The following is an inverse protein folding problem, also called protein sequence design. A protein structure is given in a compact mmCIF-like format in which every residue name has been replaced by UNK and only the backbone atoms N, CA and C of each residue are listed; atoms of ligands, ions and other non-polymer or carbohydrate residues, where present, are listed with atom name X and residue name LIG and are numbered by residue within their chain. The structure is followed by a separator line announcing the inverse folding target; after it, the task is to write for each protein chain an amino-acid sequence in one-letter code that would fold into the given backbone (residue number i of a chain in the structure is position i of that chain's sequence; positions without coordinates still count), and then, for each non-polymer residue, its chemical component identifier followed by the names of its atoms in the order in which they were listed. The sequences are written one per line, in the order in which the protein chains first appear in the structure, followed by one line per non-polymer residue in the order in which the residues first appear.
data_IF_941693908703
#
_entry.id   IF_941693908703
#
_cell.length_a   1.000
_cell.length_b   1.000
_cell.length_c   1.000
_cell.angle_alpha   90.00
_cell.angle_beta   90.00
_cell.angle_gamma   90.00
#
_symmetry.space_group_name_H-M   'P 1'
#
loop_
_entity.id
_entity.type
_entity.pdbx_description
1 polymer ?
#
# COMPACT_ATOMS: atom_id res chain seq x y z
N UNK A 1 -12.10 17.84 -23.97
CA UNK A 1 -12.73 17.20 -23.93
C UNK A 1 -12.78 15.22 -23.76
N UNK A 2 -11.15 15.06 -23.69
CA UNK A 2 -10.08 13.74 -23.32
C UNK A 2 -10.84 13.51 -21.94
N UNK A 3 -10.97 14.14 -21.33
CA UNK A 3 -10.88 13.33 -19.65
C UNK A 3 -12.48 12.64 -19.80
N UNK A 4 -13.75 12.90 -20.28
CA UNK A 4 -14.83 12.28 -20.53
C UNK A 4 -14.32 11.58 -20.98
N UNK A 5 -14.20 11.56 -22.54
CA UNK A 5 -13.80 10.11 -23.27
C UNK A 5 -13.05 9.13 -22.80
N UNK A 6 -12.04 9.43 -22.00
CA UNK A 6 -11.06 8.08 -21.22
C UNK A 6 -11.85 7.71 -19.58
N UNK A 7 -13.16 8.18 -19.08
CA UNK A 7 -13.42 8.46 -17.89
C UNK A 7 -12.66 8.42 -17.08
N UNK A 8 -11.61 9.57 -17.10
CA UNK A 8 -11.09 9.75 -15.97
C UNK A 8 -11.61 11.61 -15.37
N UNK A 9 -11.62 11.18 -14.37
CA UNK A 9 -11.37 12.60 -13.51
C UNK A 9 -10.19 13.74 -13.84
N UNK A 10 -10.33 14.84 -13.71
CA UNK A 10 -9.64 16.18 -14.59
C UNK A 10 -8.60 16.42 -13.48
N UNK A 11 -8.48 15.93 -12.36
CA UNK A 11 -7.61 16.08 -11.13
C UNK A 11 -6.49 14.82 -11.76
N UNK A 12 -6.68 13.26 -12.23
CA UNK A 12 -6.55 12.51 -12.66
C UNK A 12 -5.06 13.04 -13.79
N UNK A 13 -6.13 13.56 -14.69
CA UNK A 13 -5.08 14.02 -16.06
C UNK A 13 -4.03 15.21 -15.34
N UNK A 14 -3.95 15.97 -14.64
CA UNK A 14 -3.27 17.07 -14.21
C UNK A 14 -1.97 16.20 -13.12
N UNK A 15 -2.36 15.13 -12.80
CA UNK A 15 -1.74 14.74 -11.93
C UNK A 15 -0.66 14.05 -13.21
N UNK A 16 -0.92 13.26 -13.68
CA UNK A 16 -0.35 12.65 -14.82
C UNK A 16 0.77 13.76 -15.70
N UNK A 17 -0.54 14.80 -15.92
CA UNK A 17 0.43 15.48 -16.91
C UNK A 17 1.66 16.51 -16.03
N UNK A 18 1.55 16.58 -14.98
CA UNK A 18 2.52 17.25 -14.04
C UNK A 18 3.80 16.71 -13.77
N UNK A 19 3.55 14.88 -13.78
CA UNK A 19 4.63 14.10 -13.64
C UNK A 19 5.29 14.08 -14.85
N UNK A 20 4.46 13.79 -16.08
CA UNK A 20 5.08 13.72 -17.44
C UNK A 20 6.05 14.77 -17.86
N UNK A 21 5.60 16.10 -17.19
CA UNK A 21 6.15 17.29 -17.76
C UNK A 21 7.68 17.30 -16.55
N UNK A 22 7.55 16.79 -15.57
CA UNK A 22 8.82 16.33 -14.52
C UNK A 22 10.01 15.46 -14.96
N UNK A 23 9.01 14.27 -15.25
CA UNK A 23 10.12 12.94 -15.41
C UNK A 23 9.73 11.93 -16.89
N UNK A 24 9.16 12.59 -17.83
CA UNK A 24 8.82 12.22 -19.26
C UNK A 24 7.61 10.96 -18.83
N UNK A 25 8.15 9.91 -19.87
CA UNK A 25 6.89 8.88 -19.56
C UNK A 25 7.38 8.43 -18.40
N UNK A 26 8.25 8.08 -17.62
CA UNK A 26 8.97 7.36 -16.30
C UNK A 26 8.08 7.96 -15.48
N UNK A 27 7.56 9.05 -15.55
CA UNK A 27 6.75 10.11 -14.90
C UNK A 27 5.06 9.41 -14.24
N UNK A 28 4.54 8.44 -15.73
CA UNK A 28 3.42 7.80 -16.31
C UNK A 28 2.92 6.84 -15.29
N UNK A 29 4.39 6.05 -14.52
CA UNK A 29 4.87 4.64 -14.18
C UNK A 29 3.32 4.60 -12.78
N UNK A 30 3.03 3.65 -12.45
CA UNK A 30 2.57 3.20 -11.52
C UNK A 30 3.13 3.42 -9.95
N UNK A 31 2.58 4.73 -9.23
CA UNK A 31 3.50 4.70 -7.67
C UNK A 31 2.55 3.84 -6.93
N UNK A 32 3.76 3.27 -5.51
CA UNK A 32 2.88 2.97 -4.39
C UNK A 32 2.09 4.09 -3.90
N UNK A 33 0.86 3.57 -3.42
CA UNK A 33 0.40 4.62 -2.56
C UNK A 33 0.21 4.30 -1.14
N UNK A 34 1.50 3.40 -0.53
CA UNK A 34 2.14 3.37 0.89
C UNK A 34 2.44 4.50 1.42
N UNK A 35 1.89 4.90 2.86
CA UNK A 35 2.89 5.91 3.18
C UNK A 35 4.04 5.26 3.35
N UNK A 36 5.07 6.85 3.32
CA UNK A 36 6.46 6.61 3.62
C UNK A 36 6.88 6.25 4.75
N UNK A 37 6.22 6.57 5.98
CA UNK A 37 5.88 6.36 7.81
C UNK A 37 4.75 6.31 7.85
N UNK A 38 4.98 5.19 8.53
CA UNK A 38 2.92 4.24 9.72
C UNK A 38 3.99 4.23 10.79
N UNK A 39 3.40 5.12 11.91
CA UNK A 39 4.42 5.69 13.69
C UNK A 39 3.74 4.09 14.15
N UNK A 40 2.52 3.57 13.82
CA UNK A 40 2.10 2.15 14.46
C UNK A 40 2.46 0.83 13.30
N UNK A 41 3.40 1.10 12.73
CA UNK A 41 3.85 -0.11 12.28
C UNK A 41 4.36 -0.91 12.71
N UNK A 42 3.81 -2.30 12.60
CA UNK A 42 3.90 -3.55 13.72
C UNK A 42 5.47 -3.75 13.28
N UNK A 43 6.17 -3.98 14.21
CA UNK A 43 8.18 -4.26 14.45
C UNK A 43 7.72 -5.58 13.72
N UNK A 44 8.90 -5.71 12.75
CA UNK A 44 9.40 -6.73 12.11
C UNK A 44 8.96 -8.36 12.70
N UNK A 45 9.74 -8.03 13.46
CA UNK A 45 9.83 -9.48 14.34
C UNK A 45 9.01 -10.22 14.64
N UNK A 46 7.61 -9.35 15.24
CA UNK A 46 6.59 -9.46 15.53
C UNK A 46 5.68 -10.41 14.50
N UNK A 47 5.78 -9.17 13.40
CA UNK A 47 4.74 -9.69 12.20
C UNK A 47 5.73 -11.06 11.77
N UNK A 48 6.91 -11.68 12.02
CA UNK A 48 7.47 -12.93 11.53
C UNK A 48 7.01 -13.67 12.41
N UNK A 49 6.78 -13.60 13.63
CA UNK A 49 6.08 -14.60 14.82
C UNK A 49 4.00 -14.54 14.04
N UNK A 50 3.62 -13.73 13.52
CA UNK A 50 2.71 -13.06 13.43
C UNK A 50 2.20 -14.64 12.24
N UNK A 51 3.30 -14.42 11.22
CA UNK A 51 3.19 -15.38 10.06
C UNK A 51 3.58 -16.96 10.18
N UNK A 52 4.30 -16.86 11.33
CA UNK A 52 4.77 -18.31 11.55
C UNK A 52 3.42 -18.74 12.33
N UNK A 53 2.72 -18.22 13.21
CA UNK A 53 1.61 -18.83 13.81
C UNK A 53 0.58 -19.27 12.60
N UNK A 54 0.30 -18.07 12.02
CA UNK A 54 -0.78 -18.38 10.85
C UNK A 54 -0.19 -19.74 10.01
N UNK A 55 0.87 -19.80 9.52
CA UNK A 55 1.55 -21.07 8.62
C UNK A 55 1.18 -21.88 9.43
N UNK A 56 1.69 -22.54 10.65
CA UNK A 56 2.16 -23.65 11.27
C UNK A 56 0.85 -24.10 11.89
N UNK A 57 -0.12 -23.64 12.49
CA UNK A 57 -1.31 -23.78 13.51
C UNK A 57 -2.11 -22.78 12.76
N UNK A 58 -2.57 -22.37 11.76
CA UNK A 58 -3.60 -22.11 11.29
C UNK A 58 -4.27 -20.99 12.49
N UNK A 59 -3.78 -20.67 13.22
CA UNK A 59 -4.52 -19.64 14.09
C UNK A 59 -5.09 -18.61 13.33
N UNK A 60 -6.54 -17.74 14.03
CA UNK A 60 -7.33 -16.68 13.92
C UNK A 60 -6.77 -15.48 14.59
N UNK A 61 -6.73 -14.41 14.15
CA UNK A 61 -6.50 -13.06 14.55
C UNK A 61 -6.91 -13.18 16.07
N UNK A 62 -7.71 -13.31 16.46
CA UNK A 62 -8.07 -13.16 18.00
C UNK A 62 -6.76 -14.35 18.78
N UNK A 63 -6.37 -15.80 18.44
CA UNK A 63 -5.61 -16.55 18.59
C UNK A 63 -4.21 -15.98 18.69
N UNK A 64 -4.48 -15.52 17.48
CA UNK A 64 -2.63 -15.34 17.44
C UNK A 64 -2.38 -13.84 18.36
N UNK A 65 -3.31 -12.94 18.58
CA UNK A 65 -3.78 -11.80 19.49
C UNK A 65 -3.26 -12.54 21.00
N UNK A 66 -3.74 -12.94 21.58
CA UNK A 66 -4.16 -13.81 22.63
C UNK A 66 -2.24 -14.25 23.10
N UNK A 67 -1.84 -15.13 22.05
CA UNK A 67 -0.51 -15.49 21.94
C UNK A 67 0.40 -14.88 22.06
N UNK A 68 0.47 -13.67 21.55
CA UNK A 68 1.32 -12.40 21.58
C UNK A 68 1.65 -11.20 22.66
N UNK A 69 0.38 -11.49 23.50
CA UNK A 69 -0.13 -10.88 24.87
C UNK A 69 0.88 -11.33 25.70
N UNK A 70 1.39 -12.59 25.62
CA UNK A 70 1.49 -13.47 26.81
C UNK A 70 3.60 -13.37 26.71
#
# INVERSE_FOLDING_TARGET
MSCRYFGISRQAYYTWYRRYQAEGVEGLRTRSKAPKTSPNETHVEIVGKIIYLRQNYHFGPEKIAMYLKR
#
